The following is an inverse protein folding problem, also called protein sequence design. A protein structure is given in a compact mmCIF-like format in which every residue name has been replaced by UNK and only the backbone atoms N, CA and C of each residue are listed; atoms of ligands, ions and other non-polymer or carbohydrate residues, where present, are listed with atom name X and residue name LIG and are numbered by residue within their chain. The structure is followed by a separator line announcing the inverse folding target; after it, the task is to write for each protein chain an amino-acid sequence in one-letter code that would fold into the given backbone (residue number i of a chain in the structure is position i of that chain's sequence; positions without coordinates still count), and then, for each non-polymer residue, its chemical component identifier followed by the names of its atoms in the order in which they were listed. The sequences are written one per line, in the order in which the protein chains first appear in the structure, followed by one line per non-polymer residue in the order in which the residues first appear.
data_IF_699036558992
#
_entry.id   IF_699036558992
#
_cell.length_a   1.000
_cell.length_b   1.000
_cell.length_c   1.000
_cell.angle_alpha   90.00
_cell.angle_beta   90.00
_cell.angle_gamma   90.00
#
_symmetry.space_group_name_H-M   'P 1'
#
loop_
_entity.id
_entity.type
_entity.pdbx_description
1 polymer ?
#
# COMPACT_ATOMS: atom_id res chain seq x y z
N UNK A 1 -0.21 -23.05 -0.62
CA UNK A 1 -0.13 -21.53 -1.45
C UNK A 1 1.65 -21.01 -1.86
N UNK A 2 2.17 -21.21 -2.61
CA UNK A 2 3.61 -20.91 -2.67
C UNK A 2 3.41 -18.97 -2.50
N UNK A 3 2.39 -18.52 -2.72
CA UNK A 3 2.01 -17.20 -3.53
C UNK A 3 3.11 -16.48 -2.65
N UNK A 4 3.15 -16.53 -0.55
CA UNK A 4 3.91 -15.99 -0.25
C UNK A 4 5.11 -15.55 -0.84
N UNK A 5 6.06 -16.76 -0.99
CA UNK A 5 7.84 -16.58 -1.64
C UNK A 5 7.22 -15.71 -3.31
N UNK A 6 6.04 -15.94 -3.87
CA UNK A 6 6.12 -14.86 -5.42
C UNK A 6 5.86 -13.42 -4.43
N UNK A 7 5.40 -12.87 -3.60
CA UNK A 7 5.46 -11.27 -2.75
C UNK A 7 6.79 -11.22 -2.39
N UNK A 8 7.44 -12.11 -1.88
CA UNK A 8 8.64 -11.75 -1.87
C UNK A 8 9.59 -11.91 -2.46
N UNK A 9 9.29 -12.34 -4.26
CA UNK A 9 10.24 -11.67 -4.95
C UNK A 9 9.64 -11.05 -5.72
N UNK A 10 8.20 -10.13 -5.72
CA UNK A 10 7.66 -9.18 -6.77
C UNK A 10 7.04 -10.25 -7.93
N UNK A 11 6.89 -11.40 -8.01
CA UNK A 11 6.54 -12.08 -8.81
C UNK A 11 5.17 -11.74 -9.19
N UNK A 12 4.53 -10.54 -9.22
CA UNK A 12 2.75 -10.32 -9.61
C UNK A 12 1.81 -10.96 -10.17
N UNK A 13 2.50 -11.71 -11.57
CA UNK A 13 1.33 -12.46 -12.23
C UNK A 13 1.27 -13.58 -11.45
N UNK A 14 2.37 -14.64 -10.96
CA UNK A 14 2.07 -15.53 -10.20
C UNK A 14 1.48 -15.61 -8.60
N UNK A 15 1.39 -13.80 -7.99
CA UNK A 15 0.93 -13.96 -7.51
C UNK A 15 -0.61 -13.91 -7.43
N UNK A 16 -0.83 -13.24 -8.76
CA UNK A 16 -2.58 -13.03 -8.87
C UNK A 16 -2.92 -14.20 -9.33
N UNK A 17 -2.35 -14.93 -10.23
CA UNK A 17 -2.66 -16.44 -10.82
C UNK A 17 -3.11 -17.72 -9.54
N UNK A 18 -2.28 -17.68 -9.40
CA UNK A 18 -2.24 -18.68 -8.08
C UNK A 18 -3.17 -18.70 -6.65
N UNK A 19 -3.63 -17.30 -6.45
CA UNK A 19 -4.75 -16.69 -5.41
C UNK A 19 -6.11 -17.11 -6.18
N UNK A 20 -6.17 -16.31 -7.62
CA UNK A 20 -6.86 -17.23 -8.77
C UNK A 20 -7.61 -18.12 -8.63
N UNK A 21 -6.81 -19.39 -8.83
CA UNK A 21 -6.94 -20.78 -8.83
C UNK A 21 -7.26 -21.17 -7.57
N UNK A 22 -6.67 -20.62 -6.47
CA UNK A 22 -7.08 -20.84 -4.74
C UNK A 22 -8.26 -20.60 -4.75
N UNK A 23 -8.38 -19.35 -4.78
CA UNK A 23 -9.88 -18.71 -4.72
C UNK A 23 -11.02 -19.51 -5.58
N UNK A 24 -11.11 -20.09 -6.72
CA UNK A 24 -12.08 -20.34 -7.57
C UNK A 24 -12.00 -22.00 -7.03
N UNK A 25 -11.31 -22.64 -6.33
CA UNK A 25 -11.23 -24.21 -5.83
C UNK A 25 -11.43 -24.15 -4.43
N UNK A 26 -11.23 -22.77 -3.67
CA UNK A 26 -11.68 -22.80 -2.57
C UNK A 26 -13.48 -22.47 -2.27
N UNK A 27 -13.77 -21.72 -3.24
CA UNK A 27 -15.46 -21.41 -3.78
C UNK A 27 -16.64 -22.59 -4.31
N UNK A 28 -15.98 -23.32 -5.10
CA UNK A 28 -16.34 -24.84 -5.60
C UNK A 28 -16.34 -25.61 -4.61
N UNK A 29 -15.54 -26.10 -3.42
CA UNK A 29 -15.61 -26.86 -2.50
C UNK A 29 -16.30 -26.29 -1.44
N UNK A 30 -16.35 -25.20 -1.32
CA UNK A 30 -17.56 -24.50 -0.21
C UNK A 30 -19.03 -24.90 0.07
N UNK A 31 -19.21 -25.72 1.41
CA UNK A 31 -21.09 -25.54 1.29
C UNK A 31 -21.25 -24.33 2.92
N UNK A 32 -22.34 -24.12 2.89
CA UNK A 32 -23.30 -23.05 3.73
C UNK A 32 -22.40 -23.56 5.23
N UNK A 33 -21.94 -22.69 6.14
CA UNK A 33 -21.54 -23.09 7.58
C UNK A 33 -20.04 -23.52 7.40
N UNK A 34 -19.62 -24.07 6.70
CA UNK A 34 -17.95 -23.81 5.89
C UNK A 34 -17.29 -23.36 6.88
N UNK A 35 -16.45 -22.56 7.22
CA UNK A 35 -15.26 -21.83 7.44
C UNK A 35 -15.02 -21.13 6.13
N UNK A 36 -14.94 -19.27 6.14
CA UNK A 36 -14.34 -18.65 4.78
C UNK A 36 -13.15 -18.56 4.75
N UNK A 37 -12.34 -19.24 5.70
CA UNK A 37 -10.77 -19.12 5.76
C UNK A 37 -10.07 -19.05 4.64
N UNK A 38 -10.21 -20.43 3.83
CA UNK A 38 -9.55 -21.00 2.77
C UNK A 38 -10.04 -20.04 1.23
N UNK A 39 -11.06 -19.61 1.31
CA UNK A 39 -11.76 -18.42 0.39
C UNK A 39 -11.03 -17.07 0.70
N UNK A 40 -11.06 -16.56 2.22
CA UNK A 40 -10.58 -15.18 2.64
C UNK A 40 -9.15 -14.93 2.15
N UNK A 41 -8.32 -16.22 2.44
CA UNK A 41 -6.90 -15.75 2.20
C UNK A 41 -6.74 -15.45 1.01
N UNK A 42 -6.83 -15.86 0.24
CA UNK A 42 -6.91 -15.96 -1.29
C UNK A 42 -6.95 -14.38 -2.33
N UNK A 43 -7.95 -13.74 -1.01
CA UNK A 43 -8.85 -12.15 -1.94
C UNK A 43 -8.18 -11.58 -0.99
N UNK A 44 -7.01 -11.67 0.05
CA UNK A 44 -6.49 -10.40 0.70
C UNK A 44 -4.84 -10.41 -0.74
N UNK A 45 -4.30 -11.50 -0.96
CA UNK A 45 -2.93 -11.81 -1.54
C UNK A 45 -3.55 -11.65 -3.02
N UNK A 46 -4.37 -12.18 -3.42
CA UNK A 46 -4.99 -11.91 -4.90
C UNK A 46 -4.96 -10.29 -4.91
N UNK A 47 -5.52 -9.63 -4.20
CA UNK A 47 -5.57 -8.42 -4.83
C UNK A 47 -4.71 -7.56 -4.76
N UNK A 48 -3.80 -8.15 -3.70
CA UNK A 48 -2.05 -7.35 -3.22
C UNK A 48 -1.66 -7.14 -4.92
N UNK A 49 -1.64 -8.64 -5.41
CA UNK A 49 -1.11 -9.20 -6.39
C UNK A 49 -1.51 -7.98 -7.44
N UNK A 50 -2.72 -8.37 -8.10
CA UNK A 50 -3.35 -7.77 -9.10
C UNK A 50 -2.95 -5.75 -8.98
N UNK A 51 -3.17 -4.91 -7.61
CA UNK A 51 -2.66 -3.49 -6.92
C UNK A 51 -1.31 -3.52 -7.75
N UNK A 52 -0.32 -4.52 -7.95
CA UNK A 52 0.81 -4.27 -8.37
C UNK A 52 1.20 -4.71 -9.77
N UNK A 53 0.36 -4.86 -10.15
CA UNK A 53 -0.06 -5.74 -11.83
C UNK A 53 -0.58 -4.21 -12.62
N UNK A 54 -1.57 -2.97 -11.29
CA UNK A 54 -2.29 -2.46 -12.13
C UNK A 54 -3.22 -2.44 -12.63
N UNK A 55 -3.67 -3.71 -12.34
CA UNK A 55 -4.66 -4.41 -12.52
C UNK A 55 -6.35 -3.95 -11.72
N UNK A 56 -6.41 -2.63 -11.71
CA UNK A 56 -7.35 -2.09 -10.41
C UNK A 56 -8.60 -2.33 -11.15
N UNK A 57 -9.39 -2.77 -11.75
CA UNK A 57 -10.48 -3.47 -12.23
C UNK A 57 -10.88 -4.98 -11.55
N UNK A 58 -9.31 -5.60 -11.30
CA UNK A 58 -9.83 -7.05 -10.71
C UNK A 58 -9.29 -6.95 -9.54
N UNK A 59 -8.72 -6.27 -9.12
CA UNK A 59 -8.34 -5.49 -7.44
C UNK A 59 -9.83 -5.46 -6.79
N UNK A 60 -10.57 -4.39 -7.37
CA UNK A 60 -11.96 -4.33 -6.86
C UNK A 60 -12.76 -5.29 -7.35
N UNK A 61 -12.97 -6.54 -7.96
CA UNK A 61 -13.51 -7.75 -8.15
C UNK A 61 -13.39 -8.12 -6.58
N UNK A 62 -12.37 -8.56 -6.81
CA UNK A 62 -11.68 -9.06 -4.86
C UNK A 62 -12.38 -8.69 -3.71
N UNK A 63 -12.40 -7.30 -3.97
CA UNK A 63 -13.57 -6.67 -2.68
C UNK A 63 -14.99 -7.01 -2.75
N UNK A 64 -15.71 -7.31 -3.92
CA UNK A 64 -17.08 -7.56 -4.20
C UNK A 64 -17.18 -8.90 -3.86
N UNK A 65 -15.67 -9.69 -4.33
CA UNK A 65 -16.19 -11.58 -3.68
C UNK A 65 -16.18 -11.21 -2.40
N UNK A 66 -15.03 -10.42 -1.40
CA UNK A 66 -15.21 -10.85 -0.31
C UNK A 66 -16.17 -10.51 0.53
N UNK A 67 -17.33 -9.09 -0.19
CA UNK A 67 -18.45 -8.70 0.15
C UNK A 67 -20.09 -9.77 0.25
N UNK A 68 -19.48 -10.76 -0.98
CA UNK A 68 -20.08 -11.64 -1.58
C UNK A 68 -20.13 -13.02 -0.21
N UNK A 69 -18.56 -13.42 0.17
CA UNK A 69 -18.39 -14.04 1.15
C UNK A 69 -19.10 -13.99 2.38
N UNK A 70 -19.04 -12.79 2.60
CA UNK A 70 -19.17 -12.06 4.17
C UNK A 70 -20.77 -12.08 4.21
N UNK A 71 -21.80 -12.05 2.46
CA UNK A 71 -23.11 -11.94 3.25
C UNK A 71 -23.06 -13.81 3.02
N UNK A 72 -22.84 -14.72 2.32
CA UNK A 72 -23.39 -15.68 1.93
C UNK A 72 -22.75 -17.04 3.25
N UNK A 73 -21.72 -16.06 4.00
CA UNK A 73 -20.91 -16.77 5.21
C UNK A 73 -22.16 -16.51 6.96
N UNK A 74 -23.19 -15.99 6.61
CA UNK A 74 -23.82 -15.58 7.64
C UNK A 74 -23.21 -14.16 8.50
N UNK A 75 -22.15 -13.52 7.85
CA UNK A 75 -21.00 -12.36 8.43
C UNK A 75 -19.87 -13.24 9.19
N UNK A 76 -19.80 -14.42 8.95
CA UNK A 76 -18.06 -14.85 9.89
C UNK A 76 -17.00 -13.79 9.94
N UNK A 77 -16.81 -13.81 11.02
CA UNK A 77 -15.58 -12.71 11.87
C UNK A 77 -14.33 -12.49 10.69
N UNK A 78 -13.95 -13.47 10.04
CA UNK A 78 -12.72 -13.42 9.04
C UNK A 78 -13.17 -12.52 7.82
N UNK A 79 -14.30 -12.98 7.27
CA UNK A 79 -14.51 -11.97 6.18
C UNK A 79 -15.19 -10.60 6.99
N UNK A 80 -15.38 -10.60 7.85
CA UNK A 80 -16.06 -9.06 8.23
C UNK A 80 -14.95 -8.24 8.66
N UNK A 81 -13.60 -8.71 9.14
CA UNK A 81 -12.65 -8.37 9.76
C UNK A 81 -11.54 -7.65 8.54
N UNK A 82 -11.69 -8.55 7.41
CA UNK A 82 -10.37 -8.48 6.09
C UNK A 82 -11.28 -7.48 5.46
N UNK A 83 -12.76 -6.84 5.32
CA UNK A 83 -13.08 -6.42 4.19
C UNK A 83 -12.36 -4.78 4.84
N UNK A 84 -12.08 -4.08 5.46
CA UNK A 84 -11.56 -3.16 6.01
C UNK A 84 -10.46 -2.41 5.18
N UNK A 85 -9.58 -3.94 5.59
CA UNK A 85 -8.01 -3.94 5.40
C UNK A 85 -7.92 -3.95 3.72
N UNK A 86 -8.94 -4.94 2.42
CA UNK A 86 -8.84 -4.56 1.48
C UNK A 86 -9.07 -3.46 1.06
N UNK A 87 -10.30 -2.48 1.37
CA UNK A 87 -10.58 -1.54 1.34
C UNK A 87 -9.58 -0.18 1.02
N UNK A 88 -9.21 -0.02 2.26
CA UNK A 88 -8.10 0.61 3.05
C UNK A 88 -6.61 0.51 1.77
N UNK A 89 -6.65 -0.70 1.48
CA UNK A 89 -5.35 -1.22 0.42
C UNK A 89 -5.60 -0.69 -0.72
N UNK A 90 -6.76 -0.81 -0.91
CA UNK A 90 -7.32 -0.38 -2.90
C UNK A 90 -7.18 1.25 -2.55
N UNK A 91 -7.83 1.85 -2.06
CA UNK A 91 -7.86 3.32 -1.23
C UNK A 91 -6.75 3.91 -1.96
N UNK A 92 -5.28 3.17 -0.77
CA UNK A 92 -4.06 3.53 -0.75
C UNK A 92 -3.17 3.32 -2.31
N UNK A 93 -2.98 2.62 -2.70
CA UNK A 93 -2.79 1.48 -3.76
C UNK A 93 -2.79 2.85 -4.83
N UNK A 94 -4.62 2.87 -5.20
CA UNK A 94 -4.62 3.17 -6.45
C UNK A 94 -4.82 4.83 -5.97
N UNK A 95 -4.59 5.44 -5.42
CA UNK A 95 -4.69 7.08 -4.43
C UNK A 95 -6.65 7.05 -5.25
N UNK A 96 -7.35 6.12 -5.22
CA UNK A 96 -8.37 6.87 -5.35
C UNK A 96 -8.86 7.62 -4.01
N UNK A 97 -8.74 8.12 -3.18
CA UNK A 97 -8.79 9.02 -1.99
C UNK A 97 -9.89 8.89 -1.79
N UNK A 98 -10.24 8.20 -1.03
CA UNK A 98 -11.81 8.24 0.25
C UNK A 98 -11.86 8.48 2.09
N UNK A 99 -12.61 9.78 2.08
CA UNK A 99 -12.13 10.11 3.54
C UNK A 99 -13.42 9.24 3.97
N UNK A 100 -13.43 8.55 5.03
CA UNK A 100 -14.87 7.95 5.60
C UNK A 100 -14.83 8.20 7.53
N UNK A 101 -16.08 8.18 7.92
CA UNK A 101 -16.67 8.92 8.92
C UNK A 101 -15.18 7.69 10.12
N UNK A 102 -14.57 8.79 11.04
CA UNK A 102 -13.72 8.29 12.32
C UNK A 102 -14.78 7.97 13.15
N UNK A 103 -14.43 6.61 13.85
CA UNK A 103 -15.43 6.51 14.91
C UNK A 103 -14.55 5.60 16.35
N UNK A 104 -15.10 5.20 17.06
CA UNK A 104 -14.17 4.15 17.99
C UNK A 104 -13.83 3.23 17.29
N UNK A 105 -15.11 2.42 16.29
CA UNK A 105 -15.06 1.27 16.58
C UNK A 105 -14.25 0.80 14.56
N UNK A 106 -13.66 2.30 14.32
CA UNK A 106 -13.21 2.49 13.12
C UNK A 106 -11.28 1.66 13.23
N UNK A 107 -11.44 0.34 12.05
CA UNK A 107 -10.14 -0.18 12.17
C UNK A 107 -8.92 0.55 11.78
N UNK A 108 -7.65 0.26 12.28
CA UNK A 108 -6.45 0.98 12.16
C UNK A 108 -6.01 1.29 10.89
N UNK A 109 -6.12 0.03 10.19
CA UNK A 109 -5.78 0.32 8.51
C UNK A 109 -6.99 1.05 8.01
N UNK A 110 -8.37 1.30 8.39
CA UNK A 110 -9.38 2.47 7.74
C UNK A 110 -8.72 3.79 8.17
N UNK A 111 -8.22 3.97 9.76
CA UNK A 111 -7.56 4.93 10.01
C UNK A 111 -6.98 5.51 9.21
N UNK A 112 -6.04 5.06 9.29
CA UNK A 112 -4.80 5.19 8.14
C UNK A 112 -4.89 5.48 6.83
N UNK A 113 -5.89 4.70 5.36
CA UNK A 113 -6.06 5.24 4.33
C UNK A 113 -7.20 6.26 4.45
N UNK A 114 -7.96 6.38 6.02
CA UNK A 114 -8.91 7.73 5.75
C UNK A 114 -7.66 8.91 6.21
N UNK A 115 -7.20 8.76 7.24
CA UNK A 115 -6.17 10.42 7.51
C UNK A 115 -5.49 10.38 6.27
N UNK A 116 -4.47 9.83 5.78
CA UNK A 116 -3.77 9.89 4.24
C UNK A 116 -4.51 10.68 3.47
N UNK A 117 -5.84 10.21 2.98
CA UNK A 117 -6.94 10.93 1.84
C UNK A 117 -7.76 11.94 2.21
N UNK A 118 -7.22 12.25 3.59
CA UNK A 118 -8.44 13.18 4.33
C UNK A 118 -6.90 14.41 3.90
N UNK A 119 -5.76 14.19 4.02
CA UNK A 119 -4.47 15.06 3.84
C UNK A 119 -4.35 15.42 2.64
N UNK A 120 -4.65 14.22 1.60
CA UNK A 120 -4.82 14.51 -0.02
C UNK A 120 -5.98 15.32 -0.10
N UNK A 121 -6.70 15.24 0.47
CA UNK A 121 -8.02 16.10 -0.36
C UNK A 121 -8.31 17.49 0.51
N UNK A 122 -7.16 17.89 1.69
CA UNK A 122 -7.33 19.13 2.20
C UNK A 122 -8.54 19.20 3.51
N UNK A 123 -8.76 17.75 3.96
CA UNK A 123 -9.76 17.64 5.29
C UNK A 123 -9.34 17.59 6.63
N UNK A 124 -8.17 18.78 6.46
CA UNK A 124 -7.55 18.26 8.09
C UNK A 124 -8.06 18.38 9.09
N UNK A 125 -9.39 18.59 9.22
CA UNK A 125 -10.28 18.08 10.12
C UNK A 125 -10.59 16.71 10.31
N UNK A 126 -10.48 15.96 9.57
CA UNK A 126 -10.72 14.38 10.18
C UNK A 126 -9.31 14.06 9.70
N UNK A 127 -8.18 14.55 8.93
CA UNK A 127 -6.93 14.04 9.56
C UNK A 127 -6.76 14.15 11.16
N UNK A 128 -7.25 14.94 11.67
CA UNK A 128 -6.62 15.48 12.78
C UNK A 128 -7.61 13.96 13.79
N UNK A 129 -8.79 13.46 13.43
CA UNK A 129 -9.51 12.59 14.13
C UNK A 129 -8.68 11.41 14.03
N UNK A 130 -8.76 11.28 12.59
CA UNK A 130 -7.87 9.99 12.33
C UNK A 130 -6.92 9.84 13.11
N UNK A 131 -6.19 10.65 13.03
CA UNK A 131 -4.74 10.89 13.98
C UNK A 131 -5.08 10.46 15.60
N UNK A 132 -5.56 11.17 16.34
CA UNK A 132 -6.35 11.10 17.61
C UNK A 132 -6.58 9.56 18.00
N UNK A 133 -7.56 8.88 16.93
CA UNK A 133 -7.84 7.51 16.89
C UNK A 133 -6.75 6.74 17.26
N UNK A 134 -5.60 6.47 16.06
CA UNK A 134 -4.74 5.67 16.14
C UNK A 134 -3.50 5.81 17.22
N UNK A 135 -3.49 7.39 17.47
CA UNK A 135 -2.60 7.59 18.73
C UNK A 135 -3.29 6.81 19.83
N UNK A 136 -4.61 6.76 20.17
CA UNK A 136 -4.99 6.10 21.48
C UNK A 136 -5.07 4.71 21.00
N UNK A 137 -4.91 3.83 19.48
CA UNK A 137 -4.73 2.56 19.46
C UNK A 137 -3.48 2.62 19.72
N UNK A 138 -2.44 3.08 18.97
CA UNK A 138 -1.14 3.17 19.24
C UNK A 138 -1.03 2.68 21.25
N UNK A 139 -1.22 4.00 22.06
CA UNK A 139 -1.23 3.58 23.28
C UNK A 139 -1.69 2.64 23.87
N UNK A 140 -2.77 1.61 23.33
CA UNK A 140 -2.94 0.53 23.59
C UNK A 140 -2.01 -0.56 23.29
N UNK A 141 -0.94 -0.18 22.35
CA UNK A 141 0.12 -1.15 22.58
C UNK A 141 0.10 -1.41 20.73
N UNK A 142 1.28 -2.61 20.22
CA UNK A 142 1.19 -2.76 19.31
C UNK A 142 2.19 -1.98 18.13
N UNK A 143 3.27 -2.69 17.69
CA UNK A 143 4.07 -2.10 16.95
C UNK A 143 3.62 -1.40 15.21
N UNK A 144 2.29 -2.12 14.60
CA UNK A 144 1.62 -1.59 13.72
C UNK A 144 0.81 -0.35 13.76
N UNK A 145 0.35 -0.28 14.98
CA UNK A 145 -0.41 0.99 15.31
C UNK A 145 0.23 2.20 15.78
N UNK A 146 1.51 1.78 16.42
CA UNK A 146 2.86 2.85 16.65
C UNK A 146 3.09 3.77 15.13
N UNK A 147 3.37 3.07 14.24
CA UNK A 147 3.43 2.93 12.84
C UNK A 147 2.59 4.10 12.59
N UNK A 148 1.51 3.51 12.31
CA UNK A 148 0.50 3.84 11.57
C UNK A 148 0.17 5.31 12.24
N UNK A 149 -0.17 5.65 13.52
CA UNK A 149 -0.33 6.61 14.32
C UNK A 149 0.76 8.04 13.85
N UNK A 150 2.09 7.44 13.58
CA UNK A 150 3.34 8.34 13.06
C UNK A 150 2.95 8.93 11.68
N UNK A 151 2.91 7.70 10.76
CA UNK A 151 2.60 7.84 9.56
C UNK A 151 1.35 9.13 9.12
N UNK A 152 0.26 8.88 9.65
CA UNK A 152 -0.61 9.87 9.94
C UNK A 152 -0.42 11.69 10.31
N UNK A 153 0.08 11.09 11.74
CA UNK A 153 0.93 12.21 12.34
C UNK A 153 1.74 13.03 11.11
N UNK A 154 2.80 12.45 10.93
CA UNK A 154 3.87 12.83 9.63
C UNK A 154 2.89 13.57 8.60
N UNK A 155 2.50 13.03 7.98
CA UNK A 155 1.59 13.53 7.13
C UNK A 155 0.71 14.51 7.28
N UNK A 156 0.02 14.80 8.10
CA UNK A 156 -0.53 16.46 8.81
C UNK A 156 0.05 17.07 9.45
N UNK A 157 1.33 17.16 9.68
CA UNK A 157 2.72 18.01 9.98
C UNK A 157 2.88 18.50 8.90
N UNK A 158 3.27 17.98 8.13
CA UNK A 158 3.85 18.13 6.51
C UNK A 158 2.64 19.17 5.53
N UNK A 159 1.06 18.78 5.90
CA UNK A 159 0.47 19.31 5.21
C UNK A 159 0.37 20.82 5.70
N UNK A 160 0.78 21.16 7.35
CA UNK A 160 0.59 22.66 7.77
C UNK A 160 1.88 23.11 7.60
N UNK A 161 2.84 22.67 6.73
CA UNK A 161 4.28 23.29 6.16
C UNK A 161 4.97 22.90 7.57
N UNK A 162 4.68 21.96 8.49
CA UNK A 162 6.17 21.41 9.49
C UNK A 162 6.83 20.55 9.31
N UNK A 163 7.76 20.59 8.07
CA UNK A 163 8.29 19.23 7.52
C UNK A 163 9.65 18.50 8.33
N UNK A 164 10.42 19.65 9.25
CA UNK A 164 11.19 19.29 9.91
C UNK A 164 10.58 17.98 11.03
N UNK A 165 9.32 18.45 11.54
CA UNK A 165 8.30 17.66 12.51
C UNK A 165 7.71 16.30 12.14
N UNK A 166 7.14 16.43 10.37
CA UNK A 166 7.25 15.12 9.97
C UNK A 166 8.32 14.15 9.73
N UNK A 167 9.67 14.44 9.31
CA UNK A 167 10.76 14.01 9.12
C UNK A 167 10.96 12.99 10.42
N UNK A 168 10.38 13.71 11.84
CA UNK A 168 11.06 13.35 13.05
C UNK A 168 10.04 12.33 13.35
N UNK A 169 8.49 12.66 13.28
CA UNK A 169 7.41 11.16 13.21
C UNK A 169 8.21 10.27 12.43
N UNK A 170 8.73 10.10 11.49
CA UNK A 170 8.77 9.08 9.95
C UNK A 170 10.27 8.43 10.60
N UNK A 171 11.35 9.46 11.60
CA UNK A 171 12.06 8.68 12.05
C UNK A 171 11.87 7.65 13.40
N UNK A 172 11.11 8.01 13.79
CA UNK A 172 9.89 7.38 14.70
C UNK A 172 10.05 5.92 14.48
N UNK A 173 9.27 6.42 13.32
CA UNK A 173 8.40 4.95 12.93
C UNK A 173 8.91 4.00 12.75
N UNK A 174 10.43 4.41 12.66
CA UNK A 174 11.68 3.59 11.53
C UNK A 174 12.06 2.67 12.88
N UNK A 175 11.98 3.46 14.09
CA UNK A 175 12.59 2.53 15.73
C UNK A 175 11.55 0.94 15.78
N UNK A 176 10.13 1.39 15.32
CA UNK A 176 9.46 0.16 15.45
C UNK A 176 9.09 -0.49 13.99
N UNK A 177 10.17 -0.13 13.18
CA UNK A 177 9.72 -1.02 11.94
C UNK A 177 10.96 -1.69 11.72
N UNK A 178 12.11 -1.77 12.24
CA UNK A 178 13.60 -1.60 12.42
C UNK A 178 13.44 -3.34 13.38
N UNK A 179 12.48 -3.33 14.28
CA UNK A 179 12.44 -4.40 15.10
C UNK A 179 11.24 -5.36 14.38
N UNK A 180 10.76 -5.32 13.67
CA UNK A 180 9.99 -6.31 12.90
C UNK A 180 10.83 -7.10 11.66
N UNK A 181 9.85 -8.37 11.63
CA UNK A 181 10.03 -9.33 10.81
C UNK A 181 10.07 -9.02 8.97
N UNK A 182 10.43 -9.52 8.33
CA UNK A 182 10.91 -9.34 7.13
C UNK A 182 8.91 -9.41 6.84
N UNK A 183 8.66 -8.58 5.78
CA UNK A 183 7.49 -8.89 5.31
C UNK A 183 7.06 -10.19 4.40
N UNK A 184 6.27 -10.76 5.05
CA UNK A 184 6.08 -12.64 4.44
C UNK A 184 4.47 -12.62 3.60
N UNK A 185 4.21 -11.62 3.12
CA UNK A 185 2.94 -11.82 2.85
C UNK A 185 2.78 -9.77 2.05
N UNK A 186 1.42 -9.83 1.76
CA UNK A 186 1.08 -8.45 1.52
C UNK A 186 1.56 -7.17 2.76
N UNK A 187 1.97 -5.85 1.83
CA UNK A 187 1.99 -4.83 2.99
C UNK A 187 1.56 -4.33 4.06
N UNK A 188 2.24 -4.64 5.42
CA UNK A 188 1.30 -4.31 6.55
C UNK A 188 2.37 -3.39 7.44
N UNK A 189 2.17 -2.17 7.27
CA UNK A 189 0.74 -1.77 7.36
C UNK A 189 0.37 -1.40 5.75
N UNK A 190 -0.72 -1.16 5.30
CA UNK A 190 -0.96 -0.98 3.83
C UNK A 190 -0.20 -0.09 3.42
N UNK A 191 0.10 1.28 3.95
CA UNK A 191 1.14 2.06 3.29
C UNK A 191 2.54 1.54 3.83
N UNK A 192 3.58 1.25 3.18
CA UNK A 192 4.73 0.66 3.47
C UNK A 192 5.45 2.05 4.29
N UNK A 193 6.12 1.99 5.49
CA UNK A 193 6.69 3.42 6.15
C UNK A 193 7.84 3.69 5.65
N UNK A 194 9.28 2.95 4.69
CA UNK A 194 10.03 3.42 3.92
C UNK A 194 9.29 4.33 2.91
N UNK A 195 8.64 3.99 1.93
CA UNK A 195 7.53 4.00 1.03
C UNK A 195 7.08 5.44 1.24
N UNK A 196 6.15 6.06 2.91
CA UNK A 196 5.96 6.88 2.73
C UNK A 196 7.16 7.85 3.22
N UNK A 197 8.20 7.84 3.89
CA UNK A 197 9.03 8.34 4.32
C UNK A 197 9.92 8.95 2.81
N UNK A 198 10.13 8.15 2.10
CA UNK A 198 10.37 8.54 0.82
C UNK A 198 9.41 9.38 0.07
N UNK A 199 7.95 9.67 -0.26
CA UNK A 199 7.40 10.31 -0.05
C UNK A 199 7.60 11.83 0.23
N UNK A 200 7.32 11.72 1.19
CA UNK A 200 7.62 13.07 2.59
C UNK A 200 8.70 13.50 1.96
N UNK A 201 9.91 13.12 1.62
CA UNK A 201 11.26 13.89 1.32
C UNK A 201 11.24 14.56 -0.04
N UNK A 202 10.69 13.57 -0.77
CA UNK A 202 10.79 14.21 -1.88
C UNK A 202 9.40 15.49 -2.58
N UNK A 203 8.96 15.59 -1.28
CA UNK A 203 7.96 16.70 -1.18
C UNK A 203 8.33 18.13 -0.76
N UNK A 204 9.67 17.64 0.46
CA UNK A 204 10.51 18.19 0.85
C UNK A 204 11.78 19.10 0.39
N UNK A 205 11.74 18.64 -1.35
CA UNK A 205 12.80 18.43 -1.91
C UNK A 205 13.97 17.88 -1.44
N UNK A 206 13.83 16.56 -0.90
CA UNK A 206 15.09 16.10 -0.41
C UNK A 206 15.60 14.81 -1.27
N UNK A 207 15.81 15.10 -2.39
CA UNK A 207 15.42 13.65 -3.79
C UNK A 207 16.96 12.83 -3.12
N UNK A 208 17.75 12.78 -2.97
CA UNK A 208 19.04 12.13 -2.34
C UNK A 208 18.49 10.97 -1.31
N UNK A 209 17.92 11.74 0.02
CA UNK A 209 17.70 11.10 1.39
C UNK A 209 16.24 10.22 0.62
N UNK A 210 15.06 10.40 0.06
CA UNK A 210 14.27 9.39 -0.56
C UNK A 210 14.83 8.56 -1.48
N UNK A 211 16.17 8.62 -2.52
CA UNK A 211 15.94 7.20 -3.08
C UNK A 211 16.75 6.09 -2.05
N UNK A 212 17.17 6.83 -0.82
CA UNK A 212 17.77 5.90 0.03
C UNK A 212 16.40 4.99 0.89
N UNK A 213 15.50 5.69 0.74
CA UNK A 213 14.03 5.63 1.32
C UNK A 213 13.68 4.38 0.98
N UNK A 214 13.56 4.43 -0.68
CA UNK A 214 12.64 3.76 -1.62
C UNK A 214 13.41 2.43 -1.99
N UNK A 215 14.78 2.47 -1.67
CA UNK A 215 16.00 1.04 -1.94
C UNK A 215 15.58 0.94 -0.94
N UNK A 216 15.38 1.10 0.65
CA UNK A 216 15.20 -0.12 1.72
C UNK A 216 13.97 -0.61 1.76
N UNK A 217 13.08 0.65 1.03
CA UNK A 217 11.60 -0.37 0.73
C UNK A 217 11.40 -1.35 -0.42
N UNK A 218 11.99 -1.24 -1.21
CA UNK A 218 12.62 -2.45 -2.36
C UNK A 218 13.16 -3.44 -1.61
N UNK A 219 14.31 -3.62 -1.22
CA UNK A 219 14.67 -4.62 -0.40
C UNK A 219 13.60 -5.41 0.44
N UNK A 220 13.00 -4.75 1.07
CA UNK A 220 11.73 -5.55 1.89
C UNK A 220 10.45 -6.33 1.66
N UNK A 221 10.30 -5.23 -0.16
CA UNK A 221 9.25 -5.43 -1.04
C UNK A 221 9.28 -5.50 -2.49
N UNK A 222 10.34 -6.48 -2.57
CA UNK A 222 11.19 -6.70 -3.98
C UNK A 222 9.84 -6.32 -5.40
N UNK A 223 9.98 -5.41 -6.05
CA UNK A 223 9.16 -4.66 -7.19
C UNK A 223 8.23 -4.08 -6.70
N UNK A 224 7.84 -3.90 -5.87
CA UNK A 224 6.24 -3.38 -5.39
C UNK A 224 6.54 -2.00 -5.98
N UNK A 225 5.21 -1.32 -6.89
CA UNK A 225 4.91 -0.89 -8.08
C UNK A 225 5.00 0.73 -7.85
N UNK A 226 4.11 1.13 -6.63
CA UNK A 226 4.35 2.52 -5.79
C UNK A 226 6.10 2.80 -5.63
N UNK A 227 6.59 1.81 -4.79
CA UNK A 227 7.96 2.04 -4.47
C UNK A 227 9.31 2.18 -6.17
N UNK A 228 8.48 1.75 -6.87
CA UNK A 228 9.30 1.71 -8.02
C UNK A 228 9.23 3.23 -8.31
N UNK A 229 7.91 3.50 -8.68
CA UNK A 229 7.41 4.26 -8.88
C UNK A 229 8.47 6.24 -8.21
N UNK A 230 8.12 5.52 -6.94
CA UNK A 230 8.77 7.07 -5.94
C UNK A 230 10.12 6.60 -6.30
N UNK A 231 10.61 5.57 -6.29
CA UNK A 231 12.41 5.49 -6.73
C UNK A 231 12.75 6.27 -7.94
N UNK A 232 11.70 6.22 -8.44
CA UNK A 232 12.23 6.03 -9.99
C UNK A 232 12.16 7.94 -9.67
N UNK A 233 11.49 8.36 -9.72
CA UNK A 233 11.16 10.05 -9.28
C UNK A 233 12.21 10.80 -8.51
N UNK A 234 12.46 9.89 -7.56
CA UNK A 234 13.77 10.30 -6.75
C UNK A 234 14.82 10.46 -7.74
N UNK A 235 15.10 9.90 -8.00
CA UNK A 235 16.28 9.17 -8.60
C UNK A 235 16.68 10.46 -9.78
N UNK A 236 15.39 11.20 -10.56
CA UNK A 236 15.19 11.50 -11.81
C UNK A 236 15.61 12.88 -10.88
N UNK A 237 15.03 13.17 -10.13
CA UNK A 237 15.37 14.46 -9.00
C UNK A 237 16.28 14.95 -8.77
N UNK A 238 17.30 13.51 -8.15
CA UNK A 238 18.68 13.53 -7.96
C UNK A 238 19.67 13.61 -9.29
N UNK A 239 19.35 13.58 -10.22
CA UNK A 239 20.44 13.52 -11.99
C UNK A 239 20.91 12.04 -11.88
N UNK A 240 20.58 10.83 -10.87
CA UNK A 240 20.69 9.33 -11.83
C UNK A 240 19.39 8.73 -12.09
N UNK A 241 20.24 8.89 -13.98
CA UNK A 241 19.06 8.97 -14.79
C UNK A 241 19.04 7.48 -14.65
N UNK A 242 20.41 6.71 -14.70
CA UNK A 242 20.61 5.54 -14.60
C UNK A 242 19.73 4.60 -13.75
N UNK A 243 19.67 5.20 -12.44
CA UNK A 243 18.36 4.23 -11.83
C UNK A 243 16.94 4.62 -11.69
N UNK A 244 16.57 5.97 -12.26
CA UNK A 244 15.44 6.08 -12.64
C UNK A 244 15.17 5.61 -14.11
N UNK A 245 15.86 5.40 -14.88
CA UNK A 245 15.78 4.44 -16.37
C UNK A 245 15.14 3.30 -15.69
N UNK A 246 15.73 2.48 -14.87
CA UNK A 246 15.54 1.26 -14.49
C UNK A 246 14.25 0.86 -13.93
N UNK A 247 14.30 1.81 -12.57
CA UNK A 247 13.02 1.36 -12.22
C UNK A 247 12.14 1.83 -12.83
N UNK A 248 11.94 3.27 -13.83
CA UNK A 248 10.52 3.10 -14.91
C UNK A 248 10.17 1.80 -15.64
N UNK A 249 11.21 1.58 -16.44
CA UNK A 249 11.42 0.29 -17.30
C UNK A 249 10.99 -1.14 -16.12
N UNK A 250 11.06 -0.92 -14.83
CA UNK A 250 10.71 -2.56 -14.34
C UNK A 250 9.04 -1.79 -13.58
N UNK A 251 8.63 -0.70 -13.34
CA UNK A 251 7.63 0.13 -13.14
C UNK A 251 6.26 -0.17 -14.21
N UNK A 252 6.53 -0.09 -16.11
CA UNK A 252 6.63 -0.58 -16.76
C UNK A 252 6.16 -1.94 -16.94
N UNK A 253 7.23 -2.85 -16.88
CA UNK A 253 7.17 -3.97 -16.93
C UNK A 253 5.87 -4.85 -16.14
N UNK A 254 5.95 -4.15 -14.55
CA UNK A 254 4.36 -4.52 -13.81
C UNK A 254 3.25 -3.96 -14.57
N UNK A 255 3.09 -2.54 -14.67
CA UNK A 255 2.30 -2.37 -15.08
C UNK A 255 1.58 -2.75 -16.92
N UNK A 256 2.24 -3.74 -17.46
CA UNK A 256 2.14 -4.16 -18.80
C UNK A 256 0.68 -4.14 -19.29
N UNK A 257 0.09 -3.13 -20.30
CA UNK A 257 -1.12 -3.32 -20.87
C UNK A 257 -2.00 -2.46 -19.94
N UNK A 258 -1.49 -1.27 -18.84
CA UNK A 258 -1.81 -0.67 -18.34
C UNK A 258 -1.87 1.13 -18.58
N UNK A 259 -2.05 1.04 -19.97
CA UNK A 259 -1.39 2.45 -20.79
C UNK A 259 -1.87 3.60 -19.87
N UNK A 260 -2.78 4.00 -20.04
CA UNK A 260 -4.11 4.68 -19.25
C UNK A 260 -3.30 4.94 -17.81
N UNK A 261 -2.47 4.19 -16.93
CA UNK A 261 -2.24 4.95 -15.54
C UNK A 261 -1.67 5.33 -15.39
N UNK A 262 -1.53 6.84 -14.92
CA UNK A 262 -0.66 8.22 -14.98
C UNK A 262 0.82 7.86 -14.67
N UNK A 263 1.02 6.96 -13.51
CA UNK A 263 2.89 6.53 -13.33
C UNK A 263 3.21 5.85 -14.68
N UNK A 264 2.22 5.09 -15.40
CA UNK A 264 2.85 4.49 -16.54
C UNK A 264 3.44 5.10 -17.72
N UNK A 265 2.42 6.47 -17.64
CA UNK A 265 2.63 7.67 -18.97
C UNK A 265 3.75 8.19 -18.33
N UNK A 266 3.97 9.18 -17.44
CA UNK A 266 5.25 9.33 -16.78
C UNK A 266 6.62 8.94 -17.15
N UNK A 267 6.61 7.24 -16.73
CA UNK A 267 7.53 6.27 -16.90
C UNK A 267 7.98 6.26 -18.46
N UNK A 268 6.84 6.32 -19.18
CA UNK A 268 6.91 6.50 -20.83
C UNK A 268 7.59 7.34 -21.12
N UNK A 269 6.96 8.46 -20.85
CA UNK A 269 7.43 9.75 -21.36
C UNK A 269 9.25 9.75 -21.14
N UNK A 270 9.45 10.04 -19.68
CA UNK A 270 10.71 9.36 -19.21
C UNK A 270 12.15 8.62 -20.02
N UNK A 271 11.70 7.66 -20.53
CA UNK A 271 11.92 6.52 -20.89
C UNK A 271 12.22 7.05 -22.41
N UNK A 272 11.01 7.71 -23.30
CA UNK A 272 11.37 8.04 -24.63
C UNK A 272 12.25 9.30 -24.59
N UNK A 273 12.74 10.39 -23.61
CA UNK A 273 13.45 11.40 -23.63
C UNK A 273 14.93 11.07 -23.90
N UNK A 274 14.80 9.69 -22.86
CA UNK A 274 16.30 8.98 -22.12
C UNK A 274 16.93 8.09 -23.47
N UNK A 275 15.94 7.84 -24.28
CA UNK A 275 16.67 7.10 -25.75
C UNK A 275 17.22 8.54 -26.71
N UNK A 276 16.93 9.91 -26.79
CA UNK A 276 17.03 10.55 -27.42
C UNK A 276 18.66 11.81 -27.36
N UNK A 277 19.11 10.94 -26.17
CA UNK A 277 20.60 11.45 -25.75
C UNK A 277 21.29 10.99 -25.81
#
# INVERSE_FOLDING_TARGET
MPTHIFIQHGMWDYVSDHNQIAYDVARDLWEPGDSVGDTVHPLDWGQYGDLQLGDYAKARTWIERLEMVHRESDGQARAASTLPLLNARYVVETEEWNVLPVTDDSPAAELLATGISAVKTGDLATAAQAEARLEALAESGGAANEIMYREVSAMVRLARGQGDLAVALMDEAMEFVVGMRLPNGAASPVKPPYELYGEILLELDRPAEAVTRFKTSLERMPGRARSLLGLARAAAASGDRVTATAQYEKLRSNWSGRNQLPGYQEASRFLQQSNDQ
#
